data_IF_494434965880
#
_entry.id   IF_494434965880
#
_cell.length_a   1.000
_cell.length_b   1.000
_cell.length_c   1.000
_cell.angle_alpha   90.00
_cell.angle_beta   90.00
_cell.angle_gamma   90.00
#
_symmetry.space_group_name_H-M   'P 1'
#
loop_
_entity.id
_entity.type
_entity.pdbx_description
1 polymer ?
#
# COMPACT_ATOMS: atom_id res chain seq x y z
N UNK A 1 22.26 -9.48 -14.11
CA UNK A 1 21.34 -9.54 -12.69
C UNK A 1 20.06 -8.64 -13.34
N UNK A 2 18.91 -9.11 -13.23
CA UNK A 2 18.10 -8.56 -13.41
C UNK A 2 17.15 -7.69 -11.98
N UNK A 3 17.14 -6.99 -11.73
CA UNK A 3 16.28 -6.00 -11.06
C UNK A 3 14.76 -6.50 -11.14
N UNK A 4 14.40 -6.45 -9.78
CA UNK A 4 12.55 -7.00 -9.46
C UNK A 4 12.06 -5.59 -9.24
N UNK A 5 11.39 -4.69 -10.46
CA UNK A 5 10.87 -3.52 -10.21
C UNK A 5 9.53 -3.67 -10.11
N UNK A 6 8.55 -3.02 -9.63
CA UNK A 6 7.02 -2.59 -9.44
C UNK A 6 6.96 -0.69 -9.89
N UNK A 7 6.27 -1.07 -11.18
CA UNK A 7 5.82 0.16 -11.81
C UNK A 7 5.17 0.61 -11.60
N UNK A 8 5.06 2.03 -10.65
CA UNK A 8 3.61 2.76 -10.21
C UNK A 8 3.43 3.85 -11.04
N UNK A 9 2.23 3.70 -11.70
CA UNK A 9 1.55 5.02 -11.92
C UNK A 9 0.82 5.63 -11.92
N UNK A 10 0.28 6.58 -11.56
CA UNK A 10 -0.75 7.72 -11.55
C UNK A 10 -1.39 7.60 -10.13
N UNK A 11 -0.11 7.33 -9.22
CA UNK A 11 0.04 7.62 -7.73
C UNK A 11 -0.90 8.64 -7.15
N UNK A 12 -0.80 9.60 -8.06
CA UNK A 12 -0.92 10.97 -7.75
C UNK A 12 -2.65 11.23 -8.32
N UNK A 13 -3.28 10.40 -8.98
CA UNK A 13 -4.54 10.99 -9.68
C UNK A 13 -5.46 9.72 -8.84
N UNK A 14 -5.90 10.51 -7.64
CA UNK A 14 -7.08 10.08 -6.46
C UNK A 14 -7.93 9.71 -7.73
N UNK A 15 -8.72 9.05 -6.76
CA UNK A 15 -10.61 8.55 -7.46
C UNK A 15 -10.45 6.41 -7.02
N UNK A 16 -12.02 5.91 -7.88
CA UNK A 16 -12.20 5.28 -8.08
C UNK A 16 -10.94 3.76 -9.02
N UNK A 17 -10.41 2.61 -9.02
CA UNK A 17 -10.27 1.95 -9.37
C UNK A 17 -10.72 0.36 -9.36
N UNK A 18 -11.12 0.22 -10.68
CA UNK A 18 -11.78 -1.29 -11.16
C UNK A 18 -10.80 -1.84 -11.13
N UNK A 19 -10.38 -3.22 -10.12
CA UNK A 19 -9.87 -4.17 -10.92
C UNK A 19 -10.38 -5.61 -9.99
N UNK A 20 -10.48 -6.30 -10.93
CA UNK A 20 -10.80 -7.64 -10.77
C UNK A 20 -9.71 -9.16 -10.13
N UNK A 21 -8.83 -8.43 -9.00
CA UNK A 21 -8.08 -9.14 -8.31
C UNK A 21 -8.84 -9.88 -7.19
N UNK A 22 -9.63 -9.92 -5.80
CA UNK A 22 -10.08 -10.22 -5.17
C UNK A 22 -11.52 -10.65 -5.59
N UNK A 23 -12.12 -10.44 -6.08
CA UNK A 23 -13.40 -10.49 -6.86
C UNK A 23 -13.91 -10.05 -7.74
N UNK A 24 -14.43 -10.47 -9.11
CA UNK A 24 -15.40 -9.21 -10.21
C UNK A 24 -16.07 -8.35 -9.43
N UNK A 25 -15.73 -6.95 -9.64
CA UNK A 25 -16.89 -5.69 -9.86
C UNK A 25 -16.28 -4.76 -8.71
N UNK A 26 -15.28 -5.57 -7.62
CA UNK A 26 -14.90 -4.82 -6.49
C UNK A 26 -14.30 -3.06 -6.99
N UNK A 27 -14.53 -2.49 -6.16
CA UNK A 27 -14.80 -0.71 -6.95
C UNK A 27 -13.44 -0.50 -5.32
N UNK A 28 -11.85 -0.16 -5.80
CA UNK A 28 -11.35 0.46 -4.27
C UNK A 28 -11.31 1.77 -4.69
N UNK A 29 -10.96 2.47 -3.82
CA UNK A 29 -10.89 4.21 -3.79
C UNK A 29 -9.30 4.56 -3.56
N UNK A 30 -8.87 4.89 -4.90
CA UNK A 30 -7.59 5.41 -4.60
C UNK A 30 -7.63 6.06 -3.95
N UNK A 31 -6.73 6.46 -2.89
CA UNK A 31 -6.22 8.02 -2.28
C UNK A 31 -4.68 7.78 -1.44
N UNK A 32 -3.91 8.82 -1.74
CA UNK A 32 -2.66 9.09 -1.48
C UNK A 32 -2.22 8.82 0.11
N UNK A 33 -1.55 8.37 0.36
CA UNK A 33 -1.27 8.64 2.28
C UNK A 33 -1.65 10.11 2.73
N UNK A 34 -1.24 11.23 2.31
CA UNK A 34 -1.18 12.01 2.42
C UNK A 34 -2.24 12.70 2.53
N UNK A 35 -3.43 11.98 1.45
CA UNK A 35 -4.99 12.54 1.49
C UNK A 35 -5.65 11.67 2.87
N UNK A 36 -4.91 10.38 3.07
CA UNK A 36 -5.92 9.70 4.26
C UNK A 36 -5.21 10.62 5.91
N UNK A 37 -3.47 11.05 5.68
CA UNK A 37 -3.33 11.45 6.97
C UNK A 37 -4.13 12.94 7.09
N UNK A 38 -4.15 13.55 6.26
CA UNK A 38 -4.54 15.09 6.26
C UNK A 38 -6.22 14.83 6.57
N UNK A 39 -6.87 14.01 6.24
CA UNK A 39 -8.43 13.91 6.40
C UNK A 39 -8.83 13.48 8.10
N UNK A 40 -7.60 12.70 8.77
CA UNK A 40 -7.98 12.47 10.09
C UNK A 40 -7.50 13.46 11.00
N UNK A 41 -6.57 14.45 10.99
CA UNK A 41 -5.82 15.52 11.41
C UNK A 41 -7.02 16.47 11.43
N UNK A 42 -7.76 16.83 10.07
CA UNK A 42 -8.80 17.84 9.85
C UNK A 42 -10.11 17.32 10.70
N UNK A 43 -10.08 16.42 10.95
CA UNK A 43 -11.45 15.49 11.35
C UNK A 43 -10.82 15.74 13.38
N UNK A 44 -10.13 16.24 13.66
CA UNK A 44 -9.51 16.48 15.30
C UNK A 44 -8.73 14.87 15.62
N UNK A 45 -8.20 14.35 14.98
CA UNK A 45 -7.55 13.15 15.22
C UNK A 45 -5.93 13.25 15.17
N UNK A 46 -5.56 12.68 16.63
CA UNK A 46 -4.21 12.90 16.58
C UNK A 46 -3.46 11.56 16.15
N UNK A 47 -2.47 12.35 14.96
CA UNK A 47 -1.90 11.07 14.60
C UNK A 47 -0.60 10.82 15.57
N UNK A 48 -0.58 9.48 15.99
CA UNK A 48 0.33 9.26 17.24
C UNK A 48 1.68 8.20 16.29
N UNK A 49 1.14 7.17 15.15
CA UNK A 49 2.31 6.32 14.40
C UNK A 49 1.90 6.43 13.14
N UNK A 50 2.33 6.00 11.64
CA UNK A 50 2.31 5.91 11.06
C UNK A 50 3.38 4.92 10.35
N UNK A 51 2.74 3.79 9.82
CA UNK A 51 3.88 2.39 9.50
C UNK A 51 3.07 2.29 8.04
N UNK A 52 4.37 1.78 6.83
CA UNK A 52 4.19 1.37 6.27
C UNK A 52 4.58 -0.23 6.01
N UNK A 53 3.46 -1.76 6.35
CA UNK A 53 4.44 -2.44 6.57
C UNK A 53 5.60 -3.11 6.03
N UNK A 54 6.41 -4.31 6.35
CA UNK A 54 7.30 -4.74 5.77
C UNK A 54 7.75 -5.98 6.71
N UNK A 55 7.44 -7.32 5.92
CA UNK A 55 8.13 -8.08 6.60
C UNK A 55 9.87 -8.53 7.25
N UNK A 56 9.93 -8.69 8.51
CA UNK A 56 11.12 -8.96 9.38
C UNK A 56 11.68 -9.97 8.48
N UNK A 57 13.25 -10.79 9.29
CA UNK A 57 13.67 -11.56 9.02
C UNK A 57 13.34 -13.00 9.65
N UNK A 58 12.43 -13.17 10.52
CA UNK A 58 12.11 -14.08 10.82
C UNK A 58 10.32 -14.21 10.21
N UNK A 59 9.50 -13.63 9.72
CA UNK A 59 9.11 -13.67 9.06
C UNK A 59 9.55 -14.45 7.57
N UNK A 60 10.37 -13.84 7.10
CA UNK A 60 10.71 -14.34 6.09
C UNK A 60 11.62 -15.55 5.96
N UNK A 61 11.91 -16.10 7.15
CA UNK A 61 12.26 -17.32 7.49
C UNK A 61 11.20 -18.25 7.32
N UNK A 62 9.97 -18.28 7.77
CA UNK A 62 8.88 -18.54 8.10
C UNK A 62 8.25 -18.58 6.68
N UNK A 63 7.73 -17.43 6.14
CA UNK A 63 7.29 -17.27 4.74
C UNK A 63 8.20 -16.52 3.88
N UNK A 64 9.29 -17.45 3.12
CA UNK A 64 9.90 -16.98 2.08
C UNK A 64 9.48 -16.28 1.19
N UNK A 65 7.96 -16.72 0.75
CA UNK A 65 7.35 -15.93 -0.25
C UNK A 65 7.03 -14.57 -0.18
N UNK A 66 7.59 -14.25 1.06
CA UNK A 66 7.25 -12.36 1.65
C UNK A 66 8.28 -11.71 1.35
N UNK A 67 9.49 -12.64 0.96
CA UNK A 67 10.39 -11.83 0.62
C UNK A 67 10.41 -10.79 -0.55
N UNK A 68 9.43 -11.53 -1.50
CA UNK A 68 9.60 -10.14 -2.78
C UNK A 68 8.28 -9.10 -1.83
N UNK A 69 8.11 -9.21 -0.81
CA UNK A 69 7.04 -7.90 -0.10
C UNK A 69 8.27 -6.62 -0.05
N UNK A 70 9.58 -7.00 -0.03
CA UNK A 70 10.45 -5.93 0.53
C UNK A 70 10.82 -5.15 -0.78
N UNK A 71 10.15 -5.55 -1.45
CA UNK A 71 10.27 -5.09 -3.27
C UNK A 71 9.05 -4.19 -3.12
N UNK A 72 9.13 -3.07 -3.89
CA UNK A 72 7.57 -2.12 -3.59
C UNK A 72 7.60 -1.26 -4.94
#
# INVERSE_FOLDING_TARGET
>A
HGHVIWPLNNYLMEGQRVRDWIAAGVIKQHRTIASYVNGLLDAGFQLTRLEEWGPNAEQIAEHPEWANELHR
#
